data_IF_881791277684
#
_entry.id   IF_881791277684
#
_cell.length_a   1.000
_cell.length_b   1.000
_cell.length_c   1.000
_cell.angle_alpha   90.00
_cell.angle_beta   90.00
_cell.angle_gamma   90.00
#
_symmetry.space_group_name_H-M   'P 1'
#
loop_
_entity.id
_entity.type
_entity.pdbx_description
1 polymer ?
#
# COMPACT_ATOMS: atom_id res chain seq x y z
N UNK A 1 -14.57 -11.97 8.84
CA UNK A 1 -14.13 -11.39 7.51
C UNK A 1 -12.80 -10.47 8.08
N UNK A 2 -11.57 -10.94 7.67
CA UNK A 2 -10.41 -10.33 7.82
C UNK A 2 -10.35 -8.58 6.70
N UNK A 3 -9.95 -7.87 7.26
CA UNK A 3 -10.06 -6.44 6.47
C UNK A 3 -8.83 -6.21 6.05
N UNK A 4 -8.90 -5.33 5.79
CA UNK A 4 -7.42 -5.00 5.10
C UNK A 4 -6.44 -4.60 6.51
N UNK A 5 -6.99 -4.02 7.19
CA UNK A 5 -6.17 -3.37 8.55
C UNK A 5 -5.87 -4.46 9.39
N UNK A 6 -6.62 -5.50 9.60
CA UNK A 6 -6.07 -6.73 10.57
C UNK A 6 -5.74 -7.45 9.57
N UNK A 7 -5.68 -7.57 8.69
CA UNK A 7 -4.70 -8.72 7.77
C UNK A 7 -3.13 -7.76 7.69
N UNK A 8 -3.25 -6.41 7.79
CA UNK A 8 -1.91 -5.91 7.54
C UNK A 8 -1.05 -5.87 9.31
N UNK A 9 -1.80 -5.65 10.01
CA UNK A 9 -1.40 -5.77 11.63
C UNK A 9 -0.62 -6.86 11.71
N UNK A 10 -1.36 -8.40 11.61
CA UNK A 10 -0.60 -9.36 11.43
C UNK A 10 0.47 -9.85 10.92
N UNK A 11 0.90 -8.87 9.50
CA UNK A 11 1.90 -9.10 8.53
C UNK A 11 2.99 -8.30 9.14
N UNK A 12 2.97 -7.02 9.94
CA UNK A 12 3.81 -6.10 10.43
C UNK A 12 3.98 -5.96 11.88
N UNK A 13 3.31 -7.00 12.38
CA UNK A 13 4.00 -7.18 14.03
C UNK A 13 5.19 -7.19 14.61
N UNK A 14 5.93 -7.35 13.58
CA UNK A 14 7.31 -7.57 14.05
C UNK A 14 8.22 -6.00 13.66
N UNK A 15 7.30 -5.02 12.69
CA UNK A 15 8.27 -3.83 12.32
C UNK A 15 8.47 -2.57 12.95
N UNK A 16 9.72 -1.94 13.11
CA UNK A 16 9.85 -0.95 13.62
C UNK A 16 8.50 -0.02 14.06
N UNK A 17 8.10 0.26 15.31
CA UNK A 17 7.19 1.32 15.77
C UNK A 17 6.97 2.34 14.87
N UNK A 18 7.88 2.97 14.52
CA UNK A 18 7.38 4.21 13.89
C UNK A 18 6.66 3.93 12.01
N UNK A 19 7.41 3.11 11.67
CA UNK A 19 6.81 2.62 10.31
C UNK A 19 5.36 2.28 10.41
N UNK A 20 5.54 0.71 11.53
CA UNK A 20 4.07 0.27 11.60
C UNK A 20 3.36 1.12 11.95
N UNK A 21 3.16 2.16 12.67
CA UNK A 21 2.31 3.03 12.83
C UNK A 21 1.93 3.54 11.64
N UNK A 22 2.57 3.93 10.71
CA UNK A 22 2.49 5.05 9.70
C UNK A 22 1.60 4.06 8.36
N UNK A 23 2.53 2.77 8.53
CA UNK A 23 1.53 1.96 7.53
C UNK A 23 -0.15 2.02 7.91
N UNK A 24 0.04 1.44 9.40
CA UNK A 24 -1.77 1.13 9.22
C UNK A 24 -2.64 2.48 9.47
N UNK A 25 -1.94 3.76 10.01
CA UNK A 25 -2.85 4.81 9.65
C UNK A 25 -3.25 4.99 8.24
N UNK A 26 -2.17 4.96 7.03
CA UNK A 26 -2.77 5.10 5.59
C UNK A 26 -3.77 3.82 5.36
N UNK A 27 -4.00 2.91 5.88
CA UNK A 27 -4.64 2.05 5.58
C UNK A 27 -6.32 2.04 5.44
N UNK A 28 -7.09 2.24 4.95
CA UNK A 28 -8.76 2.40 5.49
C UNK A 28 -9.28 1.14 5.12
N UNK A 29 -10.17 0.93 6.38
CA UNK A 29 -10.47 -0.71 6.23
C UNK A 29 -11.46 -0.92 4.69
N UNK A 30 -11.00 -2.26 4.68
CA UNK A 30 -11.97 -3.02 3.38
C UNK A 30 -11.74 -4.32 3.08
N UNK A 31 -12.65 -4.92 2.61
CA UNK A 31 -12.32 -6.43 2.60
C UNK A 31 -11.50 -6.93 1.07
N UNK A 32 -11.55 -5.95 0.26
CA UNK A 32 -10.16 -6.13 -0.82
C UNK A 32 -9.04 -5.72 -0.14
N UNK A 33 -8.71 -6.42 0.27
CA UNK A 33 -6.91 -6.26 1.22
C UNK A 33 -5.89 -5.44 -0.40
N UNK A 34 -5.82 -6.49 -1.18
CA UNK A 34 -4.60 -5.75 -2.01
C UNK A 34 -5.07 -4.63 -2.38
N UNK A 35 -6.33 -4.20 -2.70
CA UNK A 35 -6.43 -3.40 -3.36
C UNK A 35 -6.43 -2.08 -2.03
N UNK A 36 -7.13 -2.16 -1.04
CA UNK A 36 -6.33 -1.06 -0.05
C UNK A 36 -5.29 -1.04 0.63
N UNK A 37 -4.42 -1.74 0.04
CA UNK A 37 -3.14 -1.36 0.67
C UNK A 37 -2.39 -0.74 -0.35
N UNK A 38 -2.43 -0.97 -1.36
CA UNK A 38 -2.07 -0.29 -2.92
C UNK A 38 -2.27 0.74 -2.94
N UNK A 39 -4.17 1.16 -2.58
CA UNK A 39 -4.66 2.68 -2.38
C UNK A 39 -3.37 3.06 -1.01
N UNK A 40 -3.41 2.89 -0.11
CA UNK A 40 -2.12 3.41 0.92
C UNK A 40 -1.16 3.64 0.25
N UNK A 41 -0.51 2.67 -0.25
CA UNK A 41 1.23 2.72 -0.92
C UNK A 41 0.98 3.87 -1.89
N UNK A 42 0.02 4.42 -2.67
CA UNK A 42 -0.08 5.27 -3.35
C UNK A 42 -0.03 6.90 -3.11
N UNK A 43 -1.10 6.88 -1.62
CA UNK A 43 -1.27 7.99 -0.57
C UNK A 43 0.39 8.03 0.19
N UNK A 44 1.14 7.09 0.37
CA UNK A 44 1.62 7.58 1.20
C UNK A 44 2.65 8.21 0.45
N UNK A 45 3.18 7.53 -0.94
CA UNK A 45 4.27 7.98 -1.97
C UNK A 45 3.80 9.21 -2.39
N UNK A 46 2.39 9.40 -2.27
CA UNK A 46 2.21 11.02 -2.81
C UNK A 46 2.59 11.55 -1.61
N UNK A 47 2.67 11.94 -0.37
CA UNK A 47 2.91 12.54 0.67
C UNK A 47 4.26 12.34 0.43
N UNK A 48 4.95 11.21 0.15
CA UNK A 48 6.61 11.63 -0.08
C UNK A 48 6.86 12.46 -0.79
N UNK A 49 6.26 12.44 -2.44
CA UNK A 49 6.80 13.54 -3.17
C UNK A 49 6.60 15.05 -2.74
N UNK A 50 5.21 15.05 -1.93
CA UNK A 50 5.39 16.57 -1.28
C UNK A 50 5.79 16.30 -0.27
N UNK A 51 6.48 16.00 0.58
CA UNK A 51 7.75 16.22 2.01
C UNK A 51 8.64 15.21 1.79
N UNK A 52 9.96 15.30 0.69
CA UNK A 52 10.83 14.25 0.37
C UNK A 52 12.08 14.24 1.70
N UNK A 53 11.82 15.31 2.81
CA UNK A 53 13.05 15.30 3.43
C UNK A 53 12.05 14.06 4.76
N UNK A 54 11.14 13.72 4.05
CA UNK A 54 10.73 12.61 5.50
C UNK A 54 10.15 11.12 4.43
N UNK A 55 11.74 10.33 4.81
CA UNK A 55 12.06 9.29 4.54
C UNK A 55 10.38 8.33 5.07
N UNK A 56 10.10 8.53 6.04
CA UNK A 56 9.26 7.27 6.70
C UNK A 56 8.07 6.60 5.19
N UNK A 57 7.10 8.29 4.90
CA UNK A 57 6.77 8.15 4.40
C UNK A 57 6.73 7.08 2.79
N UNK A 58 8.57 7.26 2.34
CA UNK A 58 8.55 6.44 0.99
C UNK A 58 9.05 4.83 1.56
N UNK A 59 9.32 4.53 2.84
CA UNK A 59 9.61 2.97 3.28
C UNK A 59 7.94 2.78 2.98
N UNK A 60 7.16 3.18 4.07
CA UNK A 60 5.91 3.36 4.41
C UNK A 60 4.86 2.26 2.90
N UNK A 61 5.25 3.43 1.91
CA UNK A 61 4.83 3.33 0.35
C UNK A 61 5.24 2.13 0.21
N UNK A 62 6.43 1.84 0.09
CA UNK A 62 7.13 0.41 -0.49
C UNK A 62 6.81 -0.78 -0.16
N UNK A 63 7.24 -0.41 1.43
CA UNK A 63 6.30 -1.82 2.33
C UNK A 63 4.62 -2.32 2.03
N UNK A 64 3.76 -1.60 2.34
CA UNK A 64 2.59 -1.31 1.85
C UNK A 64 2.20 -1.93 0.32
N UNK A 65 3.16 -1.70 -0.49
CA UNK A 65 3.10 -2.28 -1.99
C UNK A 65 3.37 -3.49 -2.11
N UNK A 66 4.34 -4.08 -1.63
CA UNK A 66 4.99 -5.64 -1.13
C UNK A 66 3.99 -6.13 -0.37
N UNK A 67 3.30 -5.83 0.41
CA UNK A 67 2.13 -6.30 1.19
C UNK A 67 0.93 -6.74 0.22
N UNK A 68 0.50 -5.38 -0.45
CA UNK A 68 -0.22 -5.71 -1.69
C UNK A 68 -0.03 -6.32 -2.12
N UNK A 69 1.04 -6.63 -3.38
CA UNK A 69 1.31 -8.07 -3.41
C UNK A 69 1.49 -9.27 -3.31
N UNK A 70 2.09 -9.59 -2.06
CA UNK A 70 1.90 -10.78 -0.97
C UNK A 70 -0.05 -11.07 -0.78
N UNK A 71 -0.76 -10.18 -0.29
CA UNK A 71 -1.91 -10.53 -0.16
C UNK A 71 -2.57 -10.77 -1.49
N UNK A 72 -2.36 -10.03 -2.46
CA UNK A 72 -2.85 -10.92 -3.61
C UNK A 72 -2.25 -12.21 -4.49
N UNK A 73 -1.39 -12.62 -3.76
CA UNK A 73 -0.54 -13.98 -4.06
C UNK A 73 -1.51 -14.61 -3.58
N UNK A 74 -1.41 -14.45 -2.07
CA UNK A 74 -2.80 -15.46 -1.75
C UNK A 74 -4.06 -15.73 -1.78
N UNK A 75 -4.63 -15.09 -2.68
CA UNK A 75 -5.81 -15.29 -3.56
C UNK A 75 -5.23 -16.14 -4.84
N UNK A 76 -4.13 -16.64 -4.97
CA UNK A 76 -4.12 -16.82 -6.25
C UNK A 76 -3.06 -16.48 -7.57
N UNK A 77 -3.04 -17.48 -8.23
CA UNK A 77 -1.42 -17.01 -9.54
C UNK A 77 -2.85 -15.75 -10.58
N UNK A 78 -4.16 -15.94 -10.32
CA UNK A 78 -4.86 -15.53 -11.52
C UNK A 78 -5.39 -13.99 -10.62
N UNK A 79 -5.51 -14.48 -9.47
CA UNK A 79 -5.93 -13.10 -8.61
C UNK A 79 -4.29 -11.82 -9.28
N UNK A 80 -3.33 -12.91 -8.26
CA UNK A 80 -1.99 -11.95 -8.80
C UNK A 80 -2.01 -11.14 -10.16
N UNK A 81 -1.96 -12.40 -11.02
CA UNK A 81 -2.06 -11.47 -12.48
C UNK A 81 -2.79 -10.43 -12.81
N UNK A 82 -4.53 -10.35 -11.89
CA UNK A 82 -5.52 -9.34 -12.44
C UNK A 82 -4.59 -7.93 -11.62
N UNK A 83 -4.42 -8.12 -10.25
CA UNK A 83 -4.01 -7.44 -9.32
C UNK A 83 -2.88 -6.25 -9.93
N UNK A 84 -1.79 -7.33 -10.62
CA UNK A 84 -0.57 -6.54 -11.46
C UNK A 84 -1.04 -6.05 -12.35
N UNK A 85 -2.24 -6.23 -13.21
CA UNK A 85 -1.97 -5.40 -14.65
C UNK A 85 -3.28 -4.26 -14.22
N UNK A 86 -4.13 -4.21 -13.80
CA UNK A 86 -4.79 -3.28 -12.58
C UNK A 86 -3.87 -2.17 -11.79
N UNK A 87 -2.82 -2.17 -11.77
CA UNK A 87 -1.98 -1.92 -10.44
C UNK A 87 -1.06 -0.54 -10.98
N UNK A 88 -1.37 0.37 -10.63
CA UNK A 88 -1.00 1.95 -10.84
C UNK A 88 -1.09 2.40 -11.80
N UNK A 89 -1.26 1.73 -12.71
CA UNK A 89 -1.85 2.99 -14.43
C UNK A 89 -2.76 4.26 -13.84
N UNK A 90 -3.55 3.83 -13.63
CA UNK A 90 -4.32 5.29 -12.75
C UNK A 90 -3.60 6.15 -11.72
N UNK A 91 -2.76 5.72 -11.12
CA UNK A 91 -2.37 6.48 -9.60
C UNK A 91 -1.47 6.78 -9.88
N UNK A 92 -0.39 6.21 -10.89
CA UNK A 92 1.05 6.63 -11.74
C UNK A 92 0.43 7.87 -12.57
N UNK A 93 -0.48 7.60 -13.33
CA UNK A 93 -1.31 8.96 -13.87
C UNK A 93 -1.35 10.07 -13.25
N UNK A 94 -2.32 9.86 -11.96
CA UNK A 94 -2.55 11.18 -11.21
C UNK A 94 -1.36 11.58 -10.98
N UNK A 95 -0.48 10.94 -10.46
CA UNK A 95 1.16 11.16 -9.82
C UNK A 95 1.55 12.14 -10.85
N UNK A 96 1.74 12.01 -11.74
CA UNK A 96 2.14 13.14 -12.82
C UNK A 96 1.59 14.18 -13.51
N UNK A 97 0.69 13.88 -13.48
CA UNK A 97 -0.58 14.67 -13.45
C UNK A 97 -0.21 15.94 -12.09
N UNK A 98 -0.36 15.89 -11.00
CA UNK A 98 -0.53 16.45 -9.98
C UNK A 98 0.95 17.32 -9.97
N UNK A 99 2.52 16.41 -10.23
CA UNK A 99 3.67 17.05 -10.70
C UNK A 99 3.98 17.77 -11.11
N UNK A 100 3.02 17.77 -13.00
CA UNK A 100 2.97 18.56 -13.76
C UNK A 100 2.34 19.83 -13.38
#
# INVERSE_FOLDING_TARGET
MTDAVAWLERQIAGAPEPLRARMLAAVMPADNVPQALADAAFNCLRRALENPDDALDLLAADALLTHACAAAAEQGDAALMRFTESLGAPQFQQLIEQRA
#
